data_IF_299322093171
#
_entry.id   IF_299322093171
#
_cell.length_a   1.000
_cell.length_b   1.000
_cell.length_c   1.000
_cell.angle_alpha   90.00
_cell.angle_beta   90.00
_cell.angle_gamma   90.00
#
_symmetry.space_group_name_H-M   'P 1'
#
loop_
_entity.id
_entity.type
_entity.pdbx_description
1 polymer ?
#
# COMPACT_ATOMS: atom_id res chain seq x y z
N UNK A 1 -4.45 7.33 45.55
CA UNK A 1 -5.30 7.15 44.46
C UNK A 1 -6.17 7.96 44.47
N UNK A 2 -6.15 8.49 43.08
CA UNK A 2 -7.04 9.58 42.52
C UNK A 2 -8.82 9.34 42.67
N UNK A 3 -9.78 10.15 42.97
CA UNK A 3 -10.66 9.71 42.93
C UNK A 3 -11.50 10.25 42.04
N UNK A 4 -12.81 9.98 41.18
CA UNK A 4 -12.98 10.53 39.73
C UNK A 4 -13.27 12.34 40.28
N UNK A 5 -13.82 12.97 41.21
CA UNK A 5 -13.60 14.12 41.37
C UNK A 5 -12.33 15.33 41.33
N UNK A 6 -10.97 14.39 41.69
CA UNK A 6 -10.31 15.05 41.31
C UNK A 6 -9.34 14.82 40.16
N UNK A 7 -9.90 14.25 39.48
CA UNK A 7 -9.63 13.59 37.60
C UNK A 7 -10.72 14.82 37.02
N UNK A 8 -12.00 15.56 37.57
CA UNK A 8 -12.68 16.40 36.77
C UNK A 8 -12.03 17.76 36.82
N UNK A 9 -11.39 18.19 38.16
CA UNK A 9 -10.89 19.66 38.28
C UNK A 9 -10.15 19.39 37.57
N UNK A 10 -8.85 18.37 37.58
CA UNK A 10 -7.77 18.40 36.94
C UNK A 10 -7.96 19.12 35.78
N UNK A 11 -8.94 18.35 34.73
CA UNK A 11 -9.26 19.03 32.98
C UNK A 11 -10.08 19.84 33.05
N UNK A 12 -11.26 20.35 34.17
CA UNK A 12 -11.29 21.78 33.90
C UNK A 12 -10.51 22.96 34.54
N UNK A 13 -9.16 22.65 35.32
CA UNK A 13 -7.97 23.78 35.24
C UNK A 13 -7.16 23.66 33.95
N UNK A 14 -6.99 22.44 33.06
CA UNK A 14 -6.66 22.11 32.02
C UNK A 14 -7.09 22.62 31.28
N UNK A 15 -8.46 23.35 30.91
CA UNK A 15 -9.05 23.01 30.04
C UNK A 15 -9.30 24.83 29.92
N UNK A 16 -9.33 25.50 31.30
CA UNK A 16 -9.64 26.92 31.34
C UNK A 16 -8.15 27.30 31.02
N UNK A 17 -7.25 26.72 31.56
CA UNK A 17 -5.19 27.65 31.56
C UNK A 17 -4.98 27.36 29.66
N UNK A 18 -6.29 26.75 29.02
CA UNK A 18 -6.14 26.02 27.56
C UNK A 18 -6.14 27.53 26.69
N UNK A 19 -7.46 27.87 27.42
CA UNK A 19 -7.99 29.29 26.60
C UNK A 19 -7.44 30.76 26.91
N UNK A 20 -6.93 30.69 28.38
CA UNK A 20 -5.93 31.57 28.80
C UNK A 20 -4.97 31.90 27.84
N UNK A 21 -3.97 30.93 27.45
CA UNK A 21 -2.67 31.02 26.71
C UNK A 21 -2.65 30.96 24.99
N UNK A 22 -3.68 31.93 24.59
CA UNK A 22 -5.03 31.81 23.45
C UNK A 22 -3.90 33.27 22.70
N UNK A 23 -3.83 34.25 23.25
CA UNK A 23 -3.13 35.70 22.89
C UNK A 23 -1.64 35.50 23.26
N UNK A 24 -1.01 34.68 22.19
CA UNK A 24 0.44 35.36 21.65
C UNK A 24 0.94 33.98 21.19
N UNK A 25 1.40 34.73 19.70
CA UNK A 25 2.23 34.31 18.91
C UNK A 25 2.52 32.73 18.57
N UNK A 26 2.10 31.81 17.74
CA UNK A 26 3.00 30.82 16.78
C UNK A 26 2.11 30.71 15.67
N UNK A 27 3.05 31.19 14.38
CA UNK A 27 2.72 31.03 12.90
C UNK A 27 2.55 28.95 13.37
N UNK A 28 1.44 28.40 13.90
CA UNK A 28 1.21 26.63 13.67
C UNK A 28 0.52 26.51 12.40
N UNK A 29 1.12 26.52 11.46
CA UNK A 29 1.28 24.93 10.27
C UNK A 29 0.68 23.83 11.26
N UNK A 30 -0.54 24.09 10.70
CA UNK A 30 -1.36 22.54 11.42
C UNK A 30 -0.95 21.80 10.33
N UNK A 31 0.01 20.47 10.12
CA UNK A 31 -0.10 19.29 9.40
C UNK A 31 -1.53 18.64 9.63
N UNK A 32 -2.14 18.93 8.72
CA UNK A 32 -3.46 18.43 9.04
C UNK A 32 -3.94 17.31 7.92
N UNK A 33 -3.01 15.93 7.71
CA UNK A 33 -3.18 14.97 6.96
C UNK A 33 -2.08 14.36 6.63
N UNK A 34 -2.05 13.06 6.08
CA UNK A 34 -0.62 12.39 5.34
C UNK A 34 -0.79 13.34 4.01
N UNK A 35 -0.13 14.33 3.92
CA UNK A 35 0.37 15.12 2.95
C UNK A 35 1.98 14.53 2.28
N UNK A 36 1.66 13.87 1.63
CA UNK A 36 2.52 13.04 0.30
C UNK A 36 3.46 14.75 0.00
N UNK A 37 4.32 14.78 0.56
CA UNK A 37 5.42 16.16 -0.44
C UNK A 37 5.58 16.19 -1.63
N UNK A 38 4.87 14.86 -2.59
CA UNK A 38 4.78 14.83 -4.20
C UNK A 38 3.26 14.29 -3.86
N UNK A 39 3.15 14.20 -5.00
CA UNK A 39 1.78 14.08 -5.75
C UNK A 39 1.32 12.19 -5.47
N UNK A 40 2.27 11.39 -5.53
CA UNK A 40 2.14 10.12 -5.38
C UNK A 40 3.48 9.65 -4.70
N UNK A 41 2.92 8.35 -3.65
CA UNK A 41 3.97 7.52 -3.27
C UNK A 41 5.15 7.17 -4.13
N UNK A 42 6.49 7.46 -4.27
CA UNK A 42 7.22 6.98 -5.21
C UNK A 42 7.43 5.62 -4.65
N UNK A 43 7.27 4.78 -5.98
CA UNK A 43 7.70 3.34 -5.75
C UNK A 43 9.42 3.11 -5.03
N UNK A 44 9.84 2.38 -4.42
CA UNK A 44 11.07 1.87 -4.13
C UNK A 44 11.77 0.88 -4.76
N UNK A 45 10.95 0.16 -6.03
CA UNK A 45 11.05 -0.63 -6.43
C UNK A 45 10.51 -0.86 -7.67
N UNK A 46 11.36 -0.88 -8.50
CA UNK A 46 11.38 -1.08 -10.08
C UNK A 46 11.23 -2.58 -10.74
N UNK A 47 10.45 -2.61 -11.53
CA UNK A 47 10.47 -4.33 -12.16
C UNK A 47 12.06 -4.45 -12.74
N UNK A 48 12.96 -5.16 -12.67
CA UNK A 48 14.07 -5.31 -13.06
C UNK A 48 14.02 -5.26 -14.86
N UNK A 49 14.74 -4.09 -15.41
CA UNK A 49 14.44 -3.70 -16.32
C UNK A 49 14.90 -4.98 -17.69
N UNK A 50 14.25 -5.31 -18.20
CA UNK A 50 14.86 -6.41 -19.63
C UNK A 50 13.77 -7.79 -19.51
N UNK A 51 12.82 -7.76 -18.24
CA UNK A 51 12.36 -8.98 -18.14
C UNK A 51 11.14 -8.88 -18.04
N UNK A 52 10.33 -9.56 -18.63
CA UNK A 52 9.04 -10.13 -18.90
C UNK A 52 8.32 -9.74 -17.80
N UNK A 53 6.63 -9.57 -17.93
CA UNK A 53 6.24 -9.74 -16.52
C UNK A 53 4.99 -10.76 -16.95
N UNK A 54 4.94 -11.42 -16.80
CA UNK A 54 3.54 -12.14 -17.22
C UNK A 54 2.81 -12.26 -15.96
N UNK A 55 1.79 -11.46 -16.01
CA UNK A 55 0.40 -11.34 -14.96
C UNK A 55 -0.82 -12.22 -15.26
N UNK A 56 -2.02 -11.82 -14.02
CA UNK A 56 -2.79 -12.96 -13.98
C UNK A 56 -3.67 -12.39 -15.55
N UNK A 57 -3.58 -11.46 -15.46
CA UNK A 57 -5.26 -11.16 -16.55
C UNK A 57 -4.42 -11.65 -18.13
N UNK A 58 -2.98 -11.42 -18.16
CA UNK A 58 -2.16 -11.94 -19.28
C UNK A 58 -2.59 -13.17 -20.07
N UNK A 59 -2.43 -13.99 -18.33
CA UNK A 59 -2.54 -15.55 -18.60
C UNK A 59 -4.24 -15.70 -18.72
N UNK A 60 -4.74 -15.36 -18.15
CA UNK A 60 -6.21 -15.45 -18.73
C UNK A 60 -6.69 -15.03 -19.70
N UNK A 61 -6.07 -14.03 -20.65
CA UNK A 61 -6.13 -14.30 -21.90
C UNK A 61 -5.49 -14.92 -22.76
N UNK A 62 -4.57 -15.71 -22.56
CA UNK A 62 -3.69 -16.14 -23.37
C UNK A 62 -4.65 -18.13 -22.96
N UNK A 63 -5.31 -18.03 -22.06
CA UNK A 63 -6.00 -19.65 -21.86
C UNK A 63 -7.36 -19.35 -22.53
N UNK A 64 -8.03 -18.27 -22.69
CA UNK A 64 -9.59 -18.24 -23.58
C UNK A 64 -9.55 -18.88 -24.54
N UNK A 65 -8.56 -19.44 -25.38
CA UNK A 65 -8.34 -20.01 -27.01
C UNK A 65 -8.26 -21.39 -26.19
N UNK A 66 -8.15 -21.94 -25.10
CA UNK A 66 -8.41 -23.57 -23.86
C UNK A 66 -6.90 -23.97 -24.30
N UNK A 67 -5.80 -23.44 -25.03
CA UNK A 67 -4.14 -23.27 -24.82
C UNK A 67 -3.98 -23.98 -23.19
N UNK A 68 -3.31 -25.24 -23.12
CA UNK A 68 -3.05 -25.64 -21.87
C UNK A 68 -1.12 -25.70 -21.72
N UNK A 69 -0.81 -25.09 -22.64
CA UNK A 69 1.09 -24.74 -23.07
C UNK A 69 1.23 -23.18 -23.45
N UNK A 70 1.74 -22.64 -22.58
CA UNK A 70 2.25 -21.21 -22.96
C UNK A 70 3.75 -21.05 -23.02
N UNK A 71 4.19 -20.52 -24.20
CA UNK A 71 5.47 -19.97 -24.47
C UNK A 71 5.95 -19.06 -23.54
N UNK A 72 6.99 -18.56 -22.70
CA UNK A 72 7.46 -18.06 -22.18
C UNK A 72 9.31 -17.59 -22.13
N UNK A 73 9.36 -16.22 -22.25
CA UNK A 73 11.26 -15.64 -22.83
C UNK A 73 11.42 -16.44 -21.13
N UNK A 74 12.86 -16.73 -21.12
CA UNK A 74 13.47 -17.57 -20.08
C UNK A 74 13.76 -16.56 -18.52
N UNK A 75 13.51 -15.23 -18.81
CA UNK A 75 14.13 -14.61 -18.13
C UNK A 75 12.60 -14.04 -17.04
N UNK A 76 11.44 -13.82 -17.71
CA UNK A 76 9.93 -13.52 -17.79
C UNK A 76 9.75 -14.30 -16.46
N UNK A 77 9.08 -13.30 -15.25
CA UNK A 77 9.25 -13.26 -13.97
C UNK A 77 7.32 -13.63 -14.15
N UNK A 78 7.07 -14.40 -13.26
CA UNK A 78 5.58 -15.08 -13.32
C UNK A 78 4.94 -14.11 -12.09
N UNK A 79 4.22 -13.61 -12.42
CA UNK A 79 3.42 -12.71 -10.68
C UNK A 79 2.73 -13.82 -9.76
N UNK A 80 2.53 -13.96 -8.39
CA UNK A 80 2.22 -15.07 -8.18
C UNK A 80 0.64 -15.28 -8.21
N UNK A 81 -0.01 -14.48 -8.43
CA UNK A 81 -1.64 -14.98 -8.65
C UNK A 81 -1.37 -15.54 -10.14
N UNK A 82 -0.87 -15.47 -11.18
CA UNK A 82 -0.49 -15.98 -12.20
C UNK A 82 -0.09 -17.16 -11.79
N UNK A 83 1.10 -17.86 -10.93
CA UNK A 83 1.26 -19.01 -10.43
C UNK A 83 0.45 -19.61 -9.86
N UNK A 84 -0.24 -19.13 -9.65
CA UNK A 84 -1.33 -20.06 -8.80
C UNK A 84 -2.49 -20.36 -9.74
N UNK A 85 -2.70 -19.73 -11.02
CA UNK A 85 -3.55 -20.07 -11.71
C UNK A 85 -2.96 -21.33 -12.70
N UNK A 86 -1.48 -21.25 -13.14
CA UNK A 86 -1.24 -22.25 -13.82
C UNK A 86 -1.10 -23.58 -13.33
N UNK A 87 -1.06 -23.55 -11.54
CA UNK A 87 -0.69 -24.84 -10.90
C UNK A 87 -2.39 -25.21 -10.81
N UNK A 88 -3.34 -24.35 -11.06
CA UNK A 88 -4.89 -24.63 -10.88
C UNK A 88 -5.28 -25.36 -11.91
N UNK A 89 -5.16 -24.99 -12.90
CA UNK A 89 -5.33 -24.86 -14.78
C UNK A 89 -4.83 -26.56 -15.07
N UNK A 90 -3.56 -26.57 -14.64
CA UNK A 90 -2.30 -27.52 -14.98
C UNK A 90 -1.72 -27.31 -15.89
N UNK A 91 -1.57 -26.24 -16.32
CA UNK A 91 -0.98 -25.01 -17.72
C UNK A 91 0.37 -25.31 -17.53
N UNK A 92 1.10 -25.94 -18.62
CA UNK A 92 2.37 -26.44 -19.07
C UNK A 92 3.12 -24.97 -19.20
N UNK A 93 4.04 -24.25 -18.49
CA UNK A 93 5.10 -23.29 -19.40
C UNK A 93 6.37 -24.34 -19.63
N UNK A 94 6.81 -23.74 -20.96
CA UNK A 94 7.61 -23.87 -21.50
C UNK A 94 8.49 -22.65 -21.81
N UNK A 95 9.97 -22.47 -21.40
CA UNK A 95 10.44 -21.64 -21.36
C UNK A 95 12.00 -21.27 -22.53
N UNK A 96 11.60 -20.68 -23.01
CA UNK A 96 12.82 -20.38 -24.49
C UNK A 96 13.63 -19.20 -24.43
#
# INVERSE_FOLDING_TARGET
MLKEDDIVEIFSEFLVNKDRKREENLDQKYYKGFYLKEKFIKSWTSLPKGRPLLTEYQLKQLIKDGKKEIKIEKNTIISPLAYELIQEKGIKIIRE
#
